data_IF_660186474957
#
_entry.id   IF_660186474957
#
_cell.length_a   1.000
_cell.length_b   1.000
_cell.length_c   1.000
_cell.angle_alpha   90.00
_cell.angle_beta   90.00
_cell.angle_gamma   90.00
#
_symmetry.space_group_name_H-M   'P 1'
#
loop_
_entity.id
_entity.type
_entity.pdbx_description
1 polymer ?
#
# COMPACT_ATOMS: atom_id res chain seq x y z
N UNK A 1 -4.72 5.91 -11.33
CA UNK A 1 -5.45 6.82 -10.90
C UNK A 1 -6.92 5.98 -11.92
N UNK A 2 -7.93 6.02 -11.64
CA UNK A 2 -9.07 5.48 -11.55
C UNK A 2 -10.24 6.29 -11.32
N UNK A 3 -11.09 6.32 -12.62
CA UNK A 3 -12.46 7.18 -12.67
C UNK A 3 -13.34 6.85 -12.44
N UNK A 4 -13.10 5.71 -12.48
CA UNK A 4 -14.64 4.75 -12.39
C UNK A 4 -15.52 4.46 -11.08
N UNK A 5 -16.14 3.42 -10.94
CA UNK A 5 -16.56 2.79 -9.64
C UNK A 5 -15.88 1.40 -9.63
N UNK A 6 -14.55 1.54 -8.53
CA UNK A 6 -13.74 0.55 -8.48
C UNK A 6 -14.02 -0.28 -7.07
N UNK A 7 -13.84 -1.65 -7.11
CA UNK A 7 -14.07 -1.95 -5.72
C UNK A 7 -12.57 -2.60 -5.11
N UNK A 8 -12.49 -2.88 -3.66
CA UNK A 8 -11.18 -3.43 -3.39
C UNK A 8 -10.60 -4.33 -4.10
N UNK A 9 -11.48 -5.41 -4.97
CA UNK A 9 -10.78 -6.42 -5.79
C UNK A 9 -9.78 -5.70 -6.49
N UNK A 10 -10.41 -5.01 -7.41
CA UNK A 10 -9.79 -4.70 -8.60
C UNK A 10 -8.65 -3.59 -8.18
N UNK A 11 -8.56 -2.58 -6.86
CA UNK A 11 -7.58 -2.36 -6.72
C UNK A 11 -6.39 -3.00 -6.33
N UNK A 12 -6.98 -4.16 -5.79
CA UNK A 12 -5.98 -4.91 -5.02
C UNK A 12 -5.29 -5.72 -6.52
N UNK A 13 -5.98 -6.37 -7.67
CA UNK A 13 -5.33 -6.92 -8.87
C UNK A 13 -4.64 -6.02 -9.46
N UNK A 14 -5.12 -4.85 -9.23
CA UNK A 14 -3.74 -3.57 -10.05
C UNK A 14 -2.68 -3.39 -9.69
N UNK A 15 -2.73 -3.19 -8.20
CA UNK A 15 -1.81 -2.84 -7.53
C UNK A 15 -0.96 -4.32 -7.47
N UNK A 16 -1.27 -5.00 -7.56
CA UNK A 16 -0.48 -6.36 -7.54
C UNK A 16 -0.08 -6.92 -8.85
N UNK A 17 -0.56 -6.21 -9.72
CA UNK A 17 0.01 -6.53 -11.39
C UNK A 17 1.33 -5.86 -11.49
N UNK A 18 0.57 -4.59 -11.23
CA UNK A 18 2.30 -3.24 -11.22
C UNK A 18 3.58 -3.59 -10.69
N UNK A 19 2.80 -4.33 -9.32
CA UNK A 19 4.07 -4.74 -9.04
C UNK A 19 4.97 -6.17 -9.42
N UNK A 20 4.18 -7.11 -9.99
CA UNK A 20 4.39 -8.34 -11.10
C UNK A 20 4.91 -7.66 -12.38
N UNK A 21 4.44 -6.66 -12.71
CA UNK A 21 4.96 -5.83 -13.88
C UNK A 21 6.66 -5.23 -14.20
N UNK A 22 6.36 -4.67 -12.49
CA UNK A 22 7.90 -4.64 -11.81
C UNK A 22 8.85 -5.34 -11.93
N UNK A 23 8.83 -7.10 -11.96
CA UNK A 23 9.58 -8.05 -11.64
C UNK A 23 9.86 -8.34 -10.13
N UNK A 24 8.65 -7.84 -9.11
CA UNK A 24 8.66 -7.81 -7.91
C UNK A 24 8.35 -8.68 -7.21
N UNK A 25 7.24 -9.34 -7.80
CA UNK A 25 6.62 -10.63 -7.03
C UNK A 25 6.25 -11.69 -8.24
N UNK A 26 5.40 -12.48 -7.86
CA UNK A 26 5.31 -13.93 -8.79
C UNK A 26 3.70 -13.45 -8.80
N UNK A 27 3.23 -14.18 -9.83
CA UNK A 27 1.63 -14.08 -10.13
C UNK A 27 0.96 -14.87 -9.30
N UNK A 28 1.57 -15.57 -8.41
CA UNK A 28 0.65 -15.34 -7.37
C UNK A 28 0.46 -15.05 -5.61
N UNK A 29 1.27 -13.74 -6.29
CA UNK A 29 1.03 -12.36 -5.11
C UNK A 29 -0.09 -12.24 -4.38
N UNK A 30 -1.02 -11.87 -5.95
CA UNK A 30 -2.46 -11.46 -5.50
C UNK A 30 -3.00 -12.47 -4.97
N UNK A 31 -3.25 -14.04 -5.06
CA UNK A 31 -3.89 -14.86 -4.09
C UNK A 31 -3.52 -14.69 -2.86
N UNK A 32 -1.94 -14.09 -2.56
CA UNK A 32 -1.52 -14.35 -0.94
C UNK A 32 -2.03 -12.85 -0.27
N UNK A 33 -2.24 -11.59 -1.42
CA UNK A 33 -2.95 -10.20 -0.25
C UNK A 33 -4.58 -10.41 -0.44
N UNK A 34 -5.64 -11.37 -0.95
CA UNK A 34 -6.53 -12.28 -0.83
C UNK A 34 -7.36 -12.27 1.03
N UNK A 35 -5.72 -13.47 0.39
CA UNK A 35 -6.09 -14.28 1.76
C UNK A 35 -5.56 -13.53 3.14
N UNK A 36 -4.46 -12.46 2.93
CA UNK A 36 -4.45 -11.42 4.06
C UNK A 36 -5.50 -11.04 4.36
N UNK A 37 -5.97 -9.95 3.55
CA UNK A 37 -7.41 -9.66 3.84
C UNK A 37 -8.31 -10.51 4.16
N UNK A 38 -9.03 -11.45 3.70
CA UNK A 38 -10.00 -12.35 4.54
C UNK A 38 -9.78 -12.54 6.22
N UNK A 39 -7.78 -12.04 6.46
CA UNK A 39 -7.73 -12.83 8.02
C UNK A 39 -8.40 -11.77 8.88
N UNK A 40 -8.67 -10.47 8.22
CA UNK A 40 -8.97 -9.14 9.03
C UNK A 40 -8.54 -7.94 8.63
N UNK A 41 -9.06 -6.83 9.54
CA UNK A 41 -8.88 -5.34 8.98
C UNK A 41 -7.24 -4.99 8.84
N UNK A 42 -6.69 -4.49 7.43
CA UNK A 42 -5.70 -3.90 7.33
C UNK A 42 -5.39 -2.76 7.21
N UNK A 43 -6.45 -1.86 7.59
CA UNK A 43 -6.29 -0.72 8.18
C UNK A 43 -5.53 0.22 9.30
N UNK A 44 -4.74 1.06 9.02
CA UNK A 44 -3.63 1.28 10.02
C UNK A 44 -4.07 2.82 10.45
N UNK A 45 -5.11 3.79 9.36
CA UNK A 45 -5.47 5.16 9.93
C UNK A 45 -6.74 5.27 9.38
N UNK A 46 -7.06 6.07 9.23
CA UNK A 46 -8.74 6.66 8.74
C UNK A 46 -8.54 6.80 7.71
N UNK A 47 -8.96 5.90 7.16
CA UNK A 47 -9.24 5.50 5.17
C UNK A 47 -7.43 5.20 4.98
N UNK A 48 -7.04 4.13 5.50
CA UNK A 48 -5.38 4.30 4.72
C UNK A 48 -5.34 2.43 5.09
N UNK A 49 -5.08 1.73 3.83
CA UNK A 49 -5.12 0.69 4.05
C UNK A 49 -3.63 0.30 4.07
N UNK A 50 -2.86 -0.69 4.77
CA UNK A 50 -1.39 -1.39 4.42
C UNK A 50 -1.91 -2.76 4.51
N UNK A 51 -1.75 -3.14 3.44
CA UNK A 51 -1.72 -5.11 2.88
C UNK A 51 -0.18 -5.33 2.48
N UNK A 52 -0.21 -6.51 2.34
CA UNK A 52 0.75 -7.00 2.42
C UNK A 52 0.33 -8.82 1.89
N UNK A 53 1.55 -9.63 1.11
CA UNK A 53 1.18 -10.84 0.22
C UNK A 53 1.70 -11.69 0.91
N UNK A 54 2.14 -12.90 0.52
CA UNK A 54 3.08 -13.92 1.21
C UNK A 54 4.70 -13.38 1.07
N UNK A 55 5.73 -14.01 1.89
CA UNK A 55 6.90 -13.54 1.22
C UNK A 55 7.57 -14.30 0.46
N UNK A 56 7.21 -15.95 0.23
CA UNK A 56 7.42 -16.65 -0.85
C UNK A 56 7.36 -16.37 -2.30
N UNK A 57 6.26 -15.54 -2.10
CA UNK A 57 5.83 -14.57 -3.97
C UNK A 57 6.30 -13.74 -4.32
N UNK A 58 7.69 -13.18 -3.53
CA UNK A 58 8.10 -11.92 -3.10
C UNK A 58 9.87 -11.93 -3.73
N UNK A 59 9.46 -11.29 -4.70
CA UNK A 59 11.55 -11.76 -5.30
C UNK A 59 12.61 -10.34 -4.76
N UNK A 60 11.51 -9.42 -4.99
CA UNK A 60 12.38 -8.13 -4.39
C UNK A 60 11.69 -7.02 -3.89
N UNK A 61 12.06 -6.66 -2.74
CA UNK A 61 11.04 -6.01 -1.71
C UNK A 61 11.03 -4.44 -2.61
N UNK A 62 9.50 -4.23 -2.52
CA UNK A 62 9.02 -2.96 -3.51
C UNK A 62 7.64 -2.50 -2.17
N UNK A 63 7.59 -1.52 -2.38
CA UNK A 63 6.27 -0.76 -2.07
C UNK A 63 5.55 -0.10 -3.46
N UNK A 64 4.35 -0.72 -3.28
CA UNK A 64 3.15 0.56 -4.56
C UNK A 64 2.56 1.20 -3.35
N UNK A 65 1.61 2.40 -3.94
CA UNK A 65 0.87 2.71 -3.05
C UNK A 65 0.11 3.47 -4.75
N UNK A 66 -1.12 4.02 -4.15
CA UNK A 66 -2.62 4.15 -4.64
C UNK A 66 -3.25 4.94 -3.89
N UNK A 67 -3.40 6.43 -4.52
CA UNK A 67 -4.37 7.14 -3.78
C UNK A 67 -5.45 7.21 -4.61
N UNK A 68 -6.99 7.40 -4.24
CA UNK A 68 -7.77 7.24 -5.01
C UNK A 68 -8.44 8.64 -4.87
N UNK A 69 -9.07 9.17 -5.75
CA UNK A 69 -9.88 10.43 -6.34
C UNK A 69 -11.14 10.03 -5.61
N UNK A 70 -11.66 9.59 -5.26
CA UNK A 70 -13.01 9.35 -4.48
C UNK A 70 -12.78 8.01 -3.48
N UNK A 71 -13.18 7.99 -2.13
CA UNK A 71 -13.18 6.94 -0.93
C UNK A 71 -13.96 5.80 -1.90
N UNK A 72 -13.06 4.65 -1.70
CA UNK A 72 -14.32 3.35 -1.60
C UNK A 72 -14.47 2.87 -0.70
N UNK A 73 -15.53 1.88 -0.73
CA UNK A 73 -15.81 1.04 0.41
C UNK A 73 -14.93 -0.07 0.48
N UNK A 74 -14.52 -0.22 1.81
CA UNK A 74 -13.36 -1.31 1.96
C UNK A 74 -14.01 -2.17 3.07
N UNK A 75 -14.53 -3.43 3.07
CA UNK A 75 -15.25 -3.91 4.08
C UNK A 75 -16.47 -2.86 4.50
N UNK A 76 -16.67 -2.27 5.86
CA UNK A 76 -17.51 -1.42 5.93
C UNK A 76 -16.78 -0.31 6.21
N UNK A 77 -15.68 0.20 6.07
CA UNK A 77 -15.00 2.00 6.00
C UNK A 77 -15.03 2.44 4.55
N UNK A 78 -15.13 3.74 4.66
CA UNK A 78 -14.16 4.30 3.33
C UNK A 78 -12.72 3.73 3.60
N UNK A 79 -12.44 3.80 2.40
CA UNK A 79 -10.55 4.03 2.11
C UNK A 79 -10.24 4.98 0.78
N UNK A 80 -9.40 5.69 1.09
CA UNK A 80 -8.49 6.63 -0.39
C UNK A 80 -7.61 6.30 -0.26
N UNK A 81 -6.73 5.93 0.25
CA UNK A 81 -5.24 5.66 0.42
C UNK A 81 -5.01 3.58 0.88
N UNK A 82 -4.26 3.55 -0.17
CA UNK A 82 -3.71 1.82 -0.68
C UNK A 82 -2.20 1.79 -0.33
N UNK A 83 -1.79 1.12 0.52
CA UNK A 83 -0.16 0.73 0.15
C UNK A 83 -0.05 -0.62 0.41
N UNK A 84 0.53 -1.34 -0.58
CA UNK A 84 0.88 -2.63 -0.96
C UNK A 84 2.44 -2.90 -1.04
N UNK A 85 2.28 -3.63 0.49
CA UNK A 85 4.22 -4.13 0.93
C UNK A 85 4.76 -5.69 -0.28
N UNK A 86 5.72 -5.56 -1.04
CA UNK A 86 6.15 -6.72 -1.29
C UNK A 86 7.53 -6.77 -0.64
N UNK A 87 7.32 -7.62 0.20
CA UNK A 87 8.88 -8.08 1.41
C UNK A 87 9.79 -9.07 0.88
N UNK A 88 10.45 -9.30 0.79
CA UNK A 88 11.31 -10.56 -0.06
C UNK A 88 11.63 -10.99 1.65
N UNK A 89 11.73 -12.58 1.59
CA UNK A 89 11.93 -13.18 3.09
C UNK A 89 13.50 -13.15 3.53
N UNK A 90 14.41 -12.42 2.82
CA UNK A 90 15.65 -12.70 3.23
C UNK A 90 16.45 -10.99 3.46
N UNK A 91 15.32 -10.30 3.16
CA UNK A 91 15.85 -8.70 3.76
C UNK A 91 15.76 -8.09 5.11
N UNK A 92 16.30 -8.80 5.85
CA UNK A 92 16.14 -8.15 7.73
C UNK A 92 15.80 -7.15 8.02
N UNK A 93 16.26 -5.66 7.04
CA UNK A 93 16.10 -4.39 7.21
C UNK A 93 14.36 -4.36 6.56
N UNK A 94 13.46 -5.13 6.31
CA UNK A 94 12.31 -4.73 6.18
C UNK A 94 11.31 -4.55 7.71
N UNK A 95 11.69 -5.17 8.08
CA UNK A 95 11.12 -4.88 9.66
C UNK A 95 11.12 -3.84 10.09
N UNK A 96 12.15 -2.97 9.90
CA UNK A 96 12.24 -1.48 10.62
C UNK A 96 11.80 -0.79 9.43
N UNK A 97 12.15 -1.43 8.33
CA UNK A 97 10.95 -0.64 7.33
C UNK A 97 9.75 -0.46 7.36
N UNK A 98 8.81 -1.62 7.79
CA UNK A 98 8.15 -1.73 7.89
C UNK A 98 6.85 -0.58 8.77
N UNK A 99 8.06 -0.88 10.26
CA UNK A 99 7.57 -0.08 11.47
C UNK A 99 8.04 1.70 10.99
N UNK A 100 9.15 2.00 10.62
CA UNK A 100 8.84 3.15 9.70
C UNK A 100 7.87 3.39 8.83
N UNK A 101 7.30 2.55 8.24
CA UNK A 101 5.84 3.09 7.03
C UNK A 101 4.94 3.13 8.23
N UNK A 102 5.03 2.28 8.86
CA UNK A 102 3.59 2.07 9.89
C UNK A 102 3.53 3.86 10.59
N UNK A 103 4.47 3.61 11.07
CA UNK A 103 4.50 5.03 12.38
C UNK A 103 4.09 6.27 10.74
N UNK A 104 4.38 6.24 9.57
CA UNK A 104 4.19 7.40 8.80
C UNK A 104 2.86 7.71 8.58
N UNK A 105 2.22 6.43 8.44
CA UNK A 105 0.74 6.38 8.19
C UNK A 105 -0.07 6.74 8.93
N UNK A 106 0.39 6.63 10.46
CA UNK A 106 -0.60 6.93 11.75
C UNK A 106 -0.31 8.28 11.75
N UNK A 107 0.46 9.20 11.51
CA UNK A 107 0.97 10.28 11.77
C UNK A 107 -0.13 11.51 10.71
N UNK A 108 -1.28 12.03 11.56
CA UNK A 108 -2.14 12.63 10.71
C UNK A 108 -1.86 14.31 10.04
N UNK A 109 -0.53 14.40 10.34
CA UNK A 109 -0.13 15.35 9.35
C UNK A 109 0.45 14.96 8.35
N UNK A 110 1.35 14.06 7.89
CA UNK A 110 1.85 13.22 6.81
C UNK A 110 0.60 13.36 6.05
N UNK A 111 -0.53 12.13 6.58
CA UNK A 111 -1.41 11.61 5.77
C UNK A 111 -1.85 12.51 5.04
N UNK A 112 -2.32 13.59 5.61
CA UNK A 112 -3.26 15.01 5.41
C UNK A 112 -2.38 15.97 4.00
N UNK A 113 -0.89 15.95 4.39
CA UNK A 113 -0.30 16.14 3.23
C UNK A 113 -0.49 15.13 1.61
N UNK A 114 -0.54 13.92 2.35
CA UNK A 114 -0.49 12.92 0.77
C UNK A 114 -1.94 13.25 0.86
N UNK A 115 -2.74 13.26 1.15
CA UNK A 115 -4.37 13.40 0.84
C UNK A 115 -4.39 14.57 -0.25
N UNK A 116 -3.30 16.04 0.08
CA UNK A 116 -3.53 17.13 -0.49
C UNK A 116 -3.04 16.62 -1.95
N UNK A 117 -1.92 15.80 -2.43
CA UNK A 117 -1.32 15.68 -3.75
C UNK A 117 -2.20 15.16 -4.87
N UNK A 118 -1.98 15.47 -5.87
CA UNK A 118 -2.53 15.57 -6.89
C UNK A 118 -1.83 14.74 -8.08
N UNK A 119 -0.80 14.74 -7.36
CA UNK A 119 0.44 13.65 -8.52
C UNK A 119 0.82 12.71 -8.08
N UNK A 120 1.45 11.48 -8.73
CA UNK A 120 2.16 10.28 -7.90
C UNK A 120 3.63 10.92 -7.34
N UNK A 121 3.76 11.32 -8.13
CA UNK A 121 5.62 12.02 -7.71
C UNK A 121 5.52 12.70 -6.89
N UNK A 122 4.11 13.96 -6.23
CA UNK A 122 3.91 14.86 -5.14
C UNK A 122 3.76 13.77 -3.45
N UNK A 123 3.58 12.38 -3.79
CA UNK A 123 3.11 11.65 -3.36
C UNK A 123 4.46 11.59 -2.80
N UNK A 124 5.32 10.52 -3.84
CA UNK A 124 7.11 10.02 -3.58
C UNK A 124 7.26 11.17 -3.21
N UNK A 125 7.62 12.46 -3.09
CA UNK A 125 8.72 13.16 -2.83
C UNK A 125 7.79 13.49 -0.89
N UNK A 126 6.60 13.87 -0.65
CA UNK A 126 5.72 13.60 0.69
C UNK A 126 6.73 12.73 1.83
N UNK A 127 6.50 11.55 0.68
CA UNK A 127 6.94 10.03 1.42
C UNK A 127 8.63 10.27 1.88
N UNK A 128 9.36 10.87 1.07
CA UNK A 128 10.37 11.11 0.97
C UNK A 128 11.57 12.30 2.45
N UNK A 129 10.48 13.40 2.37
CA UNK A 129 10.36 14.43 3.11
C UNK A 129 10.13 13.65 4.52
N UNK A 130 9.12 12.70 4.72
CA UNK A 130 8.65 12.60 5.93
C UNK A 130 9.83 11.66 6.54
N UNK A 131 10.40 10.65 5.83
CA UNK A 131 11.28 9.47 5.92
C UNK A 131 12.73 10.40 6.35
N UNK A 132 12.94 11.79 6.36
CA UNK A 132 14.22 12.52 6.84
C UNK A 132 13.79 12.81 8.64
N UNK A 133 12.87 13.10 8.73
CA UNK A 133 12.15 13.27 10.12
C UNK A 133 12.18 12.27 11.03
N UNK A 134 12.27 10.74 10.76
CA UNK A 134 11.74 10.03 11.68
C UNK A 134 13.02 9.79 11.94
#
# INVERSE_FOLDING_TARGET
VFHEQIDKIQVLQEMSNYLRMCGAVTPRFFEGVLKRENMGSTEVGDGIILTHGFHEDVKRTQIAFCKLDHPIVWNTQEVDFIVMLAVAKTDAKNVMQMNWLYKMLSNMEIVNKIRECKKDREIYETLIEASKKL
#
